data_IF_178105855527
#
_entry.id   IF_178105855527
#
_cell.length_a   1.000
_cell.length_b   1.000
_cell.length_c   1.000
_cell.angle_alpha   90.00
_cell.angle_beta   90.00
_cell.angle_gamma   90.00
#
_symmetry.space_group_name_H-M   'P 1'
#
loop_
_entity.id
_entity.type
_entity.pdbx_description
1 polymer ?
#
# COMPACT_ATOMS: atom_id res chain seq x y z
N UNK A 1 24.04 6.82 -1.04
CA UNK A 1 24.11 8.40 -0.23
C UNK A 1 25.46 9.06 -0.93
N UNK A 2 25.31 9.94 -1.65
CA UNK A 2 26.19 10.85 -2.38
C UNK A 2 27.12 11.50 -1.56
N UNK A 3 26.92 11.93 -0.36
CA UNK A 3 27.69 12.10 0.39
C UNK A 3 28.53 11.42 1.47
N UNK A 4 29.95 10.99 1.51
CA UNK A 4 31.05 10.62 2.04
C UNK A 4 30.64 10.07 3.34
N UNK A 5 30.49 11.47 3.89
CA UNK A 5 30.34 11.73 6.16
C UNK A 5 28.55 11.34 6.30
N UNK A 6 27.74 11.19 5.46
CA UNK A 6 26.65 10.98 5.91
C UNK A 6 26.84 9.56 5.75
N UNK A 7 27.50 9.01 4.62
CA UNK A 7 27.47 7.55 4.48
C UNK A 7 28.04 6.55 5.16
N UNK A 8 29.01 7.10 5.48
CA UNK A 8 29.89 6.82 6.78
C UNK A 8 29.22 6.41 8.33
N UNK A 9 28.17 8.06 8.68
CA UNK A 9 27.43 8.01 9.45
C UNK A 9 26.63 6.63 9.94
N UNK A 10 25.52 6.55 8.58
CA UNK A 10 24.46 5.20 8.49
C UNK A 10 25.42 4.02 8.81
N UNK A 11 26.50 3.91 8.37
CA UNK A 11 27.06 2.77 8.59
C UNK A 11 27.85 2.83 9.29
N UNK A 12 28.67 3.44 10.47
CA UNK A 12 29.01 3.38 12.10
C UNK A 12 27.66 3.16 13.13
N UNK A 13 26.28 3.68 12.52
CA UNK A 13 25.23 3.76 13.67
C UNK A 13 24.27 2.57 12.86
N UNK A 14 24.16 1.97 12.16
CA UNK A 14 24.23 0.74 11.37
C UNK A 14 24.44 -0.77 11.89
N UNK A 15 26.08 -0.43 12.17
CA UNK A 15 26.91 -1.96 13.06
C UNK A 15 26.87 -2.70 11.59
N UNK A 16 26.56 -2.09 10.34
CA UNK A 16 26.24 -3.30 9.46
C UNK A 16 27.47 -4.14 8.90
N UNK A 17 28.70 -3.28 9.27
CA UNK A 17 30.00 -4.43 8.68
C UNK A 17 30.10 -5.55 10.15
N UNK A 18 29.67 -5.77 11.21
CA UNK A 18 29.76 -6.49 12.70
C UNK A 18 28.48 -7.20 12.41
N UNK A 19 27.43 -6.82 12.10
CA UNK A 19 26.47 -7.71 12.68
C UNK A 19 25.47 -8.21 11.01
N UNK A 20 25.64 -7.50 10.08
CA UNK A 20 25.33 -8.23 8.52
C UNK A 20 26.22 -8.74 7.66
N UNK A 21 27.09 -8.72 8.13
CA UNK A 21 28.35 -9.06 6.87
C UNK A 21 28.39 -8.56 5.53
N UNK A 22 27.66 -7.56 4.85
CA UNK A 22 26.76 -7.37 3.80
C UNK A 22 25.75 -8.31 3.17
N UNK A 23 25.76 -7.91 1.66
CA UNK A 23 24.80 -8.39 0.72
C UNK A 23 25.64 -9.77 0.40
N UNK A 24 24.66 -11.28 0.43
CA UNK A 24 25.01 -11.90 -0.25
C UNK A 24 25.24 -12.10 -1.79
N UNK A 25 26.34 -12.79 -2.03
CA UNK A 25 26.63 -12.87 -3.40
C UNK A 25 25.73 -13.28 -4.63
N UNK A 26 24.45 -13.95 -4.12
CA UNK A 26 23.55 -14.16 -4.47
C UNK A 26 22.15 -13.05 -4.89
N UNK A 27 22.43 -12.09 -3.79
CA UNK A 27 21.32 -11.29 -3.90
C UNK A 27 22.16 -10.17 -4.67
N UNK A 28 23.60 -10.04 -5.01
CA UNK A 28 24.05 -8.98 -5.70
C UNK A 28 23.91 -9.21 -7.08
N UNK A 29 24.26 -10.76 -7.42
CA UNK A 29 24.11 -11.15 -8.70
C UNK A 29 22.87 -11.02 -9.37
N UNK A 30 21.57 -11.18 -8.60
CA UNK A 30 20.35 -11.18 -8.91
C UNK A 30 20.12 -9.76 -8.89
N UNK A 31 20.39 -9.21 -8.29
CA UNK A 31 20.34 -7.43 -8.29
C UNK A 31 20.63 -6.66 -9.73
N UNK A 32 22.11 -6.96 -9.95
CA UNK A 32 22.69 -6.62 -11.68
C UNK A 32 21.69 -7.30 -12.42
N UNK A 33 21.45 -8.70 -12.19
CA UNK A 33 20.71 -8.60 -13.75
C UNK A 33 19.75 -8.23 -13.56
N UNK A 34 18.86 -8.09 -12.70
CA UNK A 34 17.42 -7.21 -12.49
C UNK A 34 17.28 -5.99 -12.98
N UNK A 35 18.66 -5.29 -12.99
CA UNK A 35 18.53 -3.39 -13.73
C UNK A 35 19.41 -4.06 -14.98
N UNK A 36 19.77 -4.59 -15.34
CA UNK A 36 20.66 -5.06 -16.68
C UNK A 36 19.46 -5.51 -17.64
N UNK A 37 18.62 -6.42 -17.18
CA UNK A 37 18.21 -7.50 -18.09
C UNK A 37 16.73 -7.52 -17.69
N UNK A 38 16.00 -7.12 -16.72
CA UNK A 38 14.59 -6.95 -16.75
C UNK A 38 13.85 -5.67 -16.85
N UNK A 39 14.30 -4.92 -17.69
CA UNK A 39 13.74 -3.69 -18.19
C UNK A 39 12.22 -3.95 -19.26
N UNK A 40 12.09 -4.79 -19.67
CA UNK A 40 11.20 -4.85 -20.37
C UNK A 40 10.01 -5.43 -19.77
N UNK A 41 10.18 -6.73 -18.44
CA UNK A 41 9.49 -6.47 -17.46
C UNK A 41 8.88 -5.41 -16.37
N UNK A 42 9.89 -4.76 -16.11
CA UNK A 42 9.50 -3.33 -15.49
C UNK A 42 8.48 -2.62 -15.98
N UNK A 43 8.59 -2.55 -17.52
CA UNK A 43 7.90 -1.50 -18.41
C UNK A 43 6.69 -1.60 -18.47
N UNK A 44 6.27 -3.04 -18.58
CA UNK A 44 5.25 -4.24 -18.45
C UNK A 44 4.54 -4.16 -17.16
N UNK A 45 5.14 -3.71 -15.87
CA UNK A 45 4.44 -4.05 -14.54
C UNK A 45 4.05 -2.19 -14.19
N UNK A 46 4.30 -1.64 -14.72
CA UNK A 46 4.53 -0.11 -14.57
C UNK A 46 3.73 0.21 -14.84
N UNK A 47 3.17 -0.17 -16.72
CA UNK A 47 1.95 0.04 -16.93
C UNK A 47 0.56 -0.78 -17.06
N UNK A 48 0.62 -1.91 -16.18
CA UNK A 48 -0.63 -2.56 -15.27
C UNK A 48 -0.82 -1.67 -14.16
N UNK A 49 0.44 -1.39 -13.12
CA UNK A 49 -0.05 -0.51 -11.97
C UNK A 49 -0.27 0.46 -12.81
N UNK A 50 -0.29 1.42 -13.76
CA UNK A 50 -1.00 2.63 -13.82
C UNK A 50 -2.16 2.56 -14.18
N UNK A 51 -2.56 1.75 -15.11
CA UNK A 51 -3.84 1.18 -15.67
C UNK A 51 -4.54 0.76 -13.87
N UNK A 52 -4.17 -0.25 -13.11
CA UNK A 52 -5.35 -0.25 -11.72
C UNK A 52 -5.11 0.87 -11.08
N UNK A 53 -4.37 1.52 -11.23
CA UNK A 53 -4.64 2.70 -10.35
C UNK A 53 -5.15 4.10 -10.67
N UNK A 54 -5.33 3.82 -11.99
CA UNK A 54 -6.47 5.02 -12.70
C UNK A 54 -8.08 4.16 -12.70
N UNK A 55 -8.42 3.03 -12.54
CA UNK A 55 -9.50 2.38 -12.28
C UNK A 55 -9.77 2.35 -10.61
N UNK A 56 -9.02 2.14 -10.09
CA UNK A 56 -8.94 1.95 -8.14
C UNK A 56 -9.43 3.53 -8.10
N UNK A 57 -8.95 4.10 -8.45
CA UNK A 57 -9.61 5.63 -8.34
C UNK A 57 -10.51 5.87 -8.93
N UNK A 58 -11.24 5.58 -9.96
CA UNK A 58 -12.57 5.83 -10.62
C UNK A 58 -13.27 5.28 -10.00
N UNK A 59 -13.10 4.22 -9.12
CA UNK A 59 -14.18 3.45 -8.86
C UNK A 59 -14.08 4.06 -7.10
N UNK A 60 -13.19 4.35 -6.24
CA UNK A 60 -12.87 5.19 -4.91
C UNK A 60 -13.46 6.29 -5.27
N UNK A 61 -13.27 6.56 -5.81
CA UNK A 61 -14.10 8.35 -5.98
C UNK A 61 -15.49 8.33 -5.82
N UNK A 62 -16.47 6.79 -6.06
CA UNK A 62 -17.75 6.79 -6.72
C UNK A 62 -18.12 6.30 -4.86
N UNK A 63 -17.57 5.64 -4.12
CA UNK A 63 -17.44 4.99 -2.61
C UNK A 63 -17.88 6.24 -1.77
N UNK A 64 -18.62 5.69 -0.51
CA UNK A 64 -19.37 6.80 0.34
C UNK A 64 -17.89 6.66 1.24
N UNK A 65 -17.55 8.21 1.82
CA UNK A 65 -17.00 7.98 2.98
C UNK A 65 -15.75 8.04 2.58
N UNK A 66 -15.19 8.22 1.34
CA UNK A 66 -13.88 7.86 1.13
C UNK A 66 -13.31 8.87 0.34
N UNK A 67 -11.84 9.41 0.64
CA UNK A 67 -11.06 10.26 0.23
C UNK A 67 -9.79 9.88 -0.53
N UNK A 68 -9.81 10.07 -1.75
CA UNK A 68 -7.99 9.52 -2.15
C UNK A 68 -7.36 10.53 -3.02
N UNK A 69 -6.58 10.71 -3.30
CA UNK A 69 -5.47 11.31 -3.97
C UNK A 69 -4.15 10.66 -5.09
N UNK A 70 -4.16 11.08 -5.98
CA UNK A 70 -3.51 10.26 -7.08
C UNK A 70 -1.75 10.57 -6.97
N UNK A 71 -1.68 8.93 -6.24
CA UNK A 71 -0.04 9.29 -5.82
C UNK A 71 1.08 9.32 -7.12
N UNK A 72 1.82 9.70 -7.13
CA UNK A 72 2.80 10.11 -8.47
C UNK A 72 4.03 8.63 -8.71
N UNK A 73 3.81 7.89 -7.53
CA UNK A 73 4.91 7.18 -7.33
C UNK A 73 4.07 5.65 -6.33
N UNK A 74 5.02 4.58 -6.79
CA UNK A 74 4.64 3.31 -6.04
C UNK A 74 3.17 2.48 -6.73
N UNK A 75 3.27 1.56 -5.74
CA UNK A 75 2.08 0.68 -6.31
C UNK A 75 0.55 0.71 -5.40
N UNK A 76 0.63 1.71 -4.32
CA UNK A 76 -0.08 1.43 -3.26
C UNK A 76 -0.91 2.55 -3.15
N UNK A 77 -2.16 2.59 -2.59
CA UNK A 77 -3.03 3.77 -2.97
C UNK A 77 -3.05 4.07 -1.36
N UNK A 78 -2.91 5.19 -0.89
CA UNK A 78 -3.12 5.49 0.45
C UNK A 78 -4.99 6.58 0.61
N UNK A 79 -5.45 5.39 1.93
CA UNK A 79 -7.42 5.98 1.11
C UNK A 79 -7.70 6.57 2.47
N UNK A 80 -8.31 7.89 2.36
CA UNK A 80 -8.72 8.38 3.58
C UNK A 80 -10.36 7.92 3.76
N UNK A 81 -10.37 7.30 4.90
CA UNK A 81 -11.87 6.61 5.30
C UNK A 81 -12.38 7.40 6.74
N UNK A 82 -11.95 8.32 7.55
CA UNK A 82 -12.45 9.17 8.53
C UNK A 82 -13.52 9.61 8.81
N UNK A 83 -13.95 9.84 7.84
CA UNK A 83 -15.58 9.90 7.87
C UNK A 83 -16.44 8.39 8.41
N UNK A 84 -15.57 7.29 8.40
CA UNK A 84 -16.49 6.24 8.87
C UNK A 84 -16.11 6.29 10.32
N UNK A 85 -17.43 6.33 11.06
CA UNK A 85 -17.57 6.19 12.78
C UNK A 85 -16.84 5.08 13.49
N UNK A 86 -15.86 4.56 12.53
CA UNK A 86 -14.76 3.49 13.56
C UNK A 86 -13.91 3.69 13.25
N UNK A 87 -12.21 3.33 13.92
CA UNK A 87 -11.05 3.18 13.58
C UNK A 87 -11.14 2.74 12.59
N UNK A 88 -9.78 2.88 11.86
CA UNK A 88 -9.26 2.07 10.33
C UNK A 88 -8.98 0.79 10.91
N UNK A 89 -8.19 0.09 12.00
CA UNK A 89 -7.92 -1.15 12.61
C UNK A 89 -8.98 -1.73 12.76
N UNK A 90 -10.29 -1.40 13.04
CA UNK A 90 -11.99 -2.20 13.55
C UNK A 90 -12.52 -2.38 12.07
N UNK A 91 -12.48 -1.49 10.98
CA UNK A 91 -12.67 -1.20 9.73
C UNK A 91 -12.07 -2.50 9.26
N UNK A 92 -10.58 -2.29 9.62
CA UNK A 92 -9.81 -3.85 8.37
C UNK A 92 -10.27 -4.87 9.09
N UNK A 93 -10.32 -5.26 10.19
CA UNK A 93 -10.61 -6.60 11.02
C UNK A 93 -12.14 -6.63 10.27
N UNK A 94 -12.64 -5.64 10.33
CA UNK A 94 -14.22 -6.61 9.74
C UNK A 94 -14.34 -7.02 8.46
N UNK A 95 -13.49 -6.27 7.40
CA UNK A 95 -13.39 -6.15 6.17
C UNK A 95 -13.01 -7.41 5.42
N UNK A 96 -11.74 -8.01 6.54
CA UNK A 96 -11.42 -8.95 6.16
C UNK A 96 -11.88 -10.41 6.77
N UNK A 97 -12.81 -10.01 7.71
CA UNK A 97 -13.66 -11.51 8.90
C UNK A 97 -14.69 -11.32 7.69
N UNK A 98 -15.14 -10.35 7.73
CA UNK A 98 -17.04 -10.80 6.90
C UNK A 98 -16.87 -10.42 5.22
N UNK A 99 -16.52 -9.62 4.92
CA UNK A 99 -15.79 -9.30 2.99
C UNK A 99 -14.74 -9.98 2.47
N UNK A 100 -14.27 -10.64 3.01
CA UNK A 100 -12.99 -11.32 2.38
C UNK A 100 -12.36 -10.53 1.42
N UNK A 101 -11.98 -9.20 2.29
CA UNK A 101 -10.79 -8.14 1.47
C UNK A 101 -9.97 -8.10 2.77
N UNK A 102 -8.63 -7.97 2.32
CA UNK A 102 -7.71 -7.41 3.02
C UNK A 102 -6.89 -6.49 2.36
N UNK A 103 -7.14 -5.05 3.41
CA UNK A 103 -6.30 -3.56 3.20
C UNK A 103 -5.26 -3.43 4.78
N UNK A 104 -4.75 -2.94 4.29
CA UNK A 104 -3.88 -2.31 5.58
C UNK A 104 -3.86 -1.15 6.58
N UNK A 105 -4.37 -1.37 8.01
CA UNK A 105 -4.82 0.13 8.46
C UNK A 105 -3.76 0.81 8.52
N UNK A 106 -4.29 2.33 8.69
CA UNK A 106 -3.19 3.06 8.83
C UNK A 106 -3.29 3.36 10.66
N UNK A 107 -2.68 4.15 11.52
CA UNK A 107 -2.08 3.95 12.80
C UNK A 107 -1.07 3.97 13.41
N UNK A 108 -0.44 4.07 14.30
CA UNK A 108 0.71 4.30 14.67
C UNK A 108 1.71 2.46 14.66
N UNK A 109 0.94 1.36 14.89
CA UNK A 109 1.66 0.37 14.47
C UNK A 109 2.68 -0.07 12.78
N UNK A 110 1.76 0.74 11.89
CA UNK A 110 2.52 0.56 10.37
C UNK A 110 2.58 1.30 9.92
N UNK A 111 2.42 2.68 10.39
CA UNK A 111 2.81 4.22 9.70
C UNK A 111 2.92 5.36 10.68
N UNK A 112 2.83 5.23 11.97
CA UNK A 112 3.06 6.32 13.14
C UNK A 112 2.14 7.07 12.86
N UNK A 113 1.93 8.38 14.24
CA UNK A 113 0.93 9.09 14.26
C UNK A 113 0.91 9.82 13.24
N UNK A 114 -1.09 10.19 13.31
CA UNK A 114 -1.33 10.60 12.23
C UNK A 114 -2.41 10.39 10.75
N UNK A 115 -1.84 8.74 11.06
CA UNK A 115 -2.47 8.55 9.86
C UNK A 115 -3.83 7.09 10.50
N UNK A 116 -4.43 7.73 11.50
CA UNK A 116 -5.57 7.23 11.79
C UNK A 116 -6.41 7.39 10.89
N UNK A 117 -7.67 6.43 10.60
CA UNK A 117 -8.54 6.90 9.89
C UNK A 117 -8.20 6.50 8.27
N UNK A 118 -7.10 5.88 7.72
CA UNK A 118 -6.50 5.47 6.67
C UNK A 118 -6.31 4.35 6.50
N UNK A 119 -6.53 3.74 4.88
CA UNK A 119 -6.26 2.41 4.99
C UNK A 119 -5.26 1.96 3.48
N UNK A 120 -4.25 1.13 3.63
CA UNK A 120 -3.83 1.04 2.31
C UNK A 120 -3.85 0.16 1.40
N UNK A 121 -4.22 0.35 0.10
CA UNK A 121 -4.53 -0.76 -0.51
C UNK A 121 -3.08 -0.75 -1.80
N UNK A 122 -3.04 -2.31 -2.64
CA UNK A 122 -2.29 -2.65 -2.98
C UNK A 122 -2.96 -2.41 -4.21
N UNK A 123 -1.48 -2.28 -5.57
CA UNK A 123 -2.32 -2.29 -6.83
C UNK A 123 -1.50 -2.85 -7.38
N UNK A 124 0.29 -4.08 -7.08
CA UNK A 124 0.72 -4.88 -7.95
C UNK A 124 -0.60 -5.90 -7.77
N UNK A 125 -1.43 -6.42 -8.65
CA UNK A 125 -1.85 -7.69 -8.90
C UNK A 125 -2.90 -7.39 -9.97
N UNK A 126 -2.69 -8.43 -10.54
CA UNK A 126 -3.93 -8.87 -11.61
C UNK A 126 -5.31 -7.80 -11.79
N UNK A 127 -6.00 -7.43 -13.02
CA UNK A 127 -6.79 -6.78 -12.57
C UNK A 127 -7.84 -6.88 -12.07
N UNK A 128 -7.92 -8.37 -12.15
CA UNK A 128 -9.78 -9.45 -11.61
C UNK A 128 -9.36 -9.37 -10.27
N UNK A 129 -8.17 -9.44 -9.61
CA UNK A 129 -7.99 -9.85 -8.75
C UNK A 129 -8.32 -8.22 -7.91
N UNK A 130 -8.05 -6.68 -8.28
CA UNK A 130 -7.99 -5.61 -8.37
C UNK A 130 -9.78 -5.14 -7.94
N UNK A 131 -10.37 -5.73 -8.98
CA UNK A 131 -11.88 -5.35 -9.47
C UNK A 131 -12.53 -5.88 -8.18
N UNK A 132 -12.73 -7.53 -7.93
CA UNK A 132 -13.13 -8.15 -7.03
C UNK A 132 -12.57 -7.65 -5.63
N UNK A 133 -11.77 -7.13 -5.58
CA UNK A 133 -11.27 -6.65 -3.64
C UNK A 133 -11.92 -5.39 -3.95
N UNK A 134 -11.84 -4.32 -4.50
CA UNK A 134 -12.73 -3.27 -4.64
C UNK A 134 -14.26 -3.28 -4.63
N UNK A 135 -14.65 -4.47 -5.22
CA UNK A 135 -16.00 -4.85 -5.12
C UNK A 135 -16.86 -5.01 -3.28
N UNK A 136 -15.45 -5.77 -2.87
CA UNK A 136 -15.98 -6.22 -1.23
C UNK A 136 -15.31 -5.19 -0.63
N UNK A 137 -14.60 -4.28 -1.03
CA UNK A 137 -14.56 -2.89 -0.16
C UNK A 137 -15.28 -1.93 -0.18
N UNK A 138 -16.20 -2.06 -1.09
CA UNK A 138 -17.40 -1.22 -1.48
C UNK A 138 -18.46 -1.71 -0.82
N UNK A 139 -18.72 -2.67 -1.07
CA UNK A 139 -19.79 -3.14 -0.10
C UNK A 139 -19.66 -2.78 1.73
N UNK A 140 -18.45 -3.44 1.77
CA UNK A 140 -17.97 -3.47 3.37
C UNK A 140 -18.11 -1.59 3.65
N UNK A 141 -17.73 -1.20 2.88
CA UNK A 141 -18.29 0.83 3.31
C UNK A 141 -19.82 1.22 3.12
N UNK A 142 -20.25 0.47 1.96
CA UNK A 142 -21.68 0.94 2.23
C UNK A 142 -22.62 0.70 3.67
N UNK A 143 -22.17 -0.59 3.69
CA UNK A 143 -22.82 -1.49 4.64
C UNK A 143 -22.19 -0.47 6.01
N UNK A 144 -20.73 -0.45 6.56
CA UNK A 144 -20.65 0.12 7.77
C UNK A 144 -20.68 1.75 7.80
N UNK A 145 -21.00 2.53 6.55
CA UNK A 145 -21.20 3.82 6.73
C UNK A 145 -22.77 3.87 7.31
N UNK A 146 -23.81 2.80 6.76
CA UNK A 146 -25.18 2.84 6.84
C UNK A 146 -25.56 2.64 8.68
N UNK A 147 -24.89 2.12 8.95
CA UNK A 147 -24.68 1.55 10.34
C UNK A 147 -25.12 2.39 11.30
N UNK A 148 -25.08 4.20 11.39
CA UNK A 148 -24.79 5.50 12.15
C UNK A 148 -26.42 5.55 11.73
N UNK A 149 -27.50 5.22 10.81
CA UNK A 149 -28.65 5.33 11.26
C UNK A 149 -29.47 4.53 12.21
N UNK A 150 -28.90 3.32 12.59
CA UNK A 150 -29.55 2.85 13.62
C UNK A 150 -29.47 2.09 14.79
N UNK A 151 -28.61 3.35 15.23
CA UNK A 151 -27.83 3.40 16.68
C UNK A 151 -27.73 4.09 17.28
#
# INVERSE_FOLDING_TARGET
CMEPDIFQKIVDASEVMTTIGGISSLSQVAGIACLEKCRYWLNGFIKQVQENRDYALERLRRMPVVCCYKPQATFVLYVDISALPMSAERFTKIAREQYKVAVVPGGATFFGPGSEGHIRICLATSHEVLEEGLNRLEQALRDLANDKVNG
#
